data_IF_530856992652
#
_entry.id   IF_530856992652
#
_cell.length_a   1.000
_cell.length_b   1.000
_cell.length_c   1.000
_cell.angle_alpha   90.00
_cell.angle_beta   90.00
_cell.angle_gamma   90.00
#
_symmetry.space_group_name_H-M   'P 1'
#
loop_
_entity.id
_entity.type
_entity.pdbx_description
1 polymer ?
#
# COMPACT_ATOMS: atom_id res chain seq x y z
N UNK A 1 -10.71 -5.67 -15.89
CA UNK A 1 -11.36 -6.36 -15.56
C UNK A 1 -11.94 -6.28 -17.31
N UNK A 2 -12.12 -6.83 -18.21
CA UNK A 2 -12.74 -7.04 -19.36
C UNK A 2 -14.18 -7.94 -19.39
N UNK A 3 -14.93 -6.84 -20.31
CA UNK A 3 -15.96 -7.26 -20.41
C UNK A 3 -16.37 -7.42 -21.89
N UNK A 4 -16.31 -8.83 -22.48
CA UNK A 4 -17.22 -9.55 -23.25
C UNK A 4 -18.51 -9.42 -23.61
N UNK A 5 -18.82 -9.09 -24.60
CA UNK A 5 -20.05 -9.04 -25.34
C UNK A 5 -19.58 -9.69 -26.91
N UNK A 6 -20.93 -10.00 -27.37
CA UNK A 6 -21.08 -10.46 -29.25
C UNK A 6 -20.54 -9.39 -30.08
N UNK A 7 -20.07 -8.19 -29.42
CA UNK A 7 -19.84 -6.81 -30.09
C UNK A 7 -17.93 -6.83 -29.61
N UNK A 8 -17.39 -7.44 -29.22
CA UNK A 8 -15.93 -7.43 -28.72
C UNK A 8 -15.87 -7.22 -27.15
N UNK A 9 -14.83 -7.08 -26.97
CA UNK A 9 -13.89 -6.62 -25.82
C UNK A 9 -14.21 -5.42 -24.92
N UNK A 10 -14.71 -5.05 -23.93
CA UNK A 10 -14.63 -4.05 -23.44
C UNK A 10 -13.86 -3.56 -21.87
N UNK A 11 -12.72 -3.07 -21.85
CA UNK A 11 -12.56 -2.49 -20.68
C UNK A 11 -13.14 -2.07 -19.89
N UNK A 12 -13.51 -2.92 -18.82
CA UNK A 12 -15.15 -2.03 -17.73
C UNK A 12 -14.24 -1.03 -16.28
N UNK A 13 -13.06 -2.14 -16.08
CA UNK A 13 -12.56 -1.50 -14.59
C UNK A 13 -11.30 -1.61 -14.86
N UNK A 14 -10.53 -0.35 -14.19
CA UNK A 14 -9.05 -0.08 -14.00
C UNK A 14 -8.71 0.12 -12.32
N UNK A 15 -7.28 -0.37 -12.31
CA UNK A 15 -6.73 -0.30 -11.29
C UNK A 15 -5.46 0.67 -11.31
N UNK A 16 -5.55 1.85 -10.89
CA UNK A 16 -4.33 2.74 -10.70
C UNK A 16 -3.50 2.50 -8.93
N UNK A 17 -2.26 2.62 -9.18
CA UNK A 17 -2.00 1.91 -7.85
C UNK A 17 -0.34 3.28 -7.82
N UNK A 18 -0.34 4.01 -6.39
CA UNK A 18 0.81 5.04 -7.02
C UNK A 18 1.60 4.30 -5.09
N UNK A 19 2.83 4.78 -5.37
CA UNK A 19 3.68 4.45 -4.41
C UNK A 19 4.23 5.73 -4.43
N UNK A 20 4.31 6.52 -2.55
CA UNK A 20 5.48 7.46 -2.46
C UNK A 20 4.96 8.74 -3.37
N UNK A 21 4.21 8.58 -4.60
CA UNK A 21 3.73 9.84 -5.15
C UNK A 21 2.80 10.91 -4.52
N UNK A 22 2.88 12.33 -5.18
CA UNK A 22 1.63 12.99 -4.54
C UNK A 22 0.57 12.38 -4.80
N UNK A 23 -0.34 12.69 -3.77
CA UNK A 23 -2.10 12.04 -4.24
C UNK A 23 -2.45 12.19 -4.93
N UNK A 24 -2.26 13.75 -5.63
CA UNK A 24 -3.24 15.12 -6.44
C UNK A 24 -2.87 14.61 -7.96
N UNK A 25 -1.70 13.90 -8.17
CA UNK A 25 -0.96 13.52 -9.12
C UNK A 25 -1.64 12.09 -9.46
N UNK A 26 -1.74 11.44 -8.77
CA UNK A 26 -2.38 10.23 -8.89
C UNK A 26 -3.96 10.40 -9.21
N UNK A 27 -4.21 11.07 -8.52
CA UNK A 27 -5.66 11.39 -8.72
C UNK A 27 -6.36 12.20 -10.33
N UNK A 28 -5.18 13.08 -10.50
CA UNK A 28 -5.31 13.61 -11.82
C UNK A 28 -5.25 12.52 -12.63
N UNK A 29 -4.20 11.38 -12.69
CA UNK A 29 -4.20 10.53 -13.51
C UNK A 29 -5.26 8.86 -13.79
N UNK A 30 -5.51 9.08 -12.48
CA UNK A 30 -7.35 7.56 -13.00
C UNK A 30 -8.19 8.81 -13.38
N UNK A 31 -8.50 10.25 -13.40
CA UNK A 31 -9.46 10.91 -13.47
C UNK A 31 -9.25 11.17 -15.20
N UNK A 32 -8.10 11.31 -15.53
CA UNK A 32 -8.04 11.34 -16.86
C UNK A 32 -8.13 9.75 -17.81
N UNK A 33 -7.47 9.16 -17.59
CA UNK A 33 -7.72 7.82 -17.43
C UNK A 33 -9.37 7.06 -17.63
N UNK A 34 -10.14 7.50 -16.84
CA UNK A 34 -11.74 7.26 -16.95
C UNK A 34 -12.10 8.05 -17.63
N UNK A 35 -11.91 9.51 -18.04
CA UNK A 35 -12.21 10.28 -18.88
C UNK A 35 -11.94 9.84 -20.60
N UNK A 36 -10.77 9.63 -20.75
CA UNK A 36 -10.22 9.41 -22.23
C UNK A 36 -10.57 7.82 -22.70
N UNK A 37 -10.44 7.18 -21.85
CA UNK A 37 -10.73 5.80 -21.87
C UNK A 37 -12.16 4.92 -21.92
N UNK A 38 -12.65 4.15 -22.50
CA UNK A 38 -13.50 2.74 -22.56
C UNK A 38 -13.68 2.27 -21.09
N UNK A 39 -12.80 2.96 -20.16
CA UNK A 39 -12.86 2.79 -18.74
C UNK A 39 -14.28 3.15 -18.02
N UNK A 40 -14.95 2.29 -17.60
CA UNK A 40 -16.47 3.16 -16.77
C UNK A 40 -15.86 3.24 -14.91
N UNK A 41 -15.11 2.29 -15.00
CA UNK A 41 -14.76 2.47 -13.30
C UNK A 41 -13.20 2.08 -13.11
N UNK A 42 -12.49 3.24 -11.98
CA UNK A 42 -11.30 2.89 -11.50
C UNK A 42 -10.92 3.07 -10.07
N UNK A 43 -10.25 2.22 -9.54
CA UNK A 43 -9.99 1.94 -7.77
C UNK A 43 -8.12 2.66 -8.08
N UNK A 44 -8.56 3.80 -7.32
CA UNK A 44 -6.82 4.19 -7.05
C UNK A 44 -6.84 3.80 -5.72
N UNK A 45 -5.81 2.96 -5.52
CA UNK A 45 -4.71 2.60 -4.28
C UNK A 45 -3.09 3.48 -4.22
N UNK A 46 -3.59 4.41 -3.44
CA UNK A 46 -2.45 5.19 -2.99
C UNK A 46 -1.47 4.74 -1.67
N UNK A 47 -0.63 4.14 -1.74
CA UNK A 47 0.51 3.55 -1.21
C UNK A 47 1.49 5.22 -0.28
N UNK A 48 1.33 5.25 0.52
CA UNK A 48 2.75 5.96 0.86
C UNK A 48 4.27 5.18 1.90
N UNK A 49 4.99 5.38 1.62
CA UNK A 49 6.36 5.46 2.55
C UNK A 49 6.26 6.88 3.62
N UNK A 50 6.70 6.69 5.31
CA UNK A 50 6.76 7.75 5.73
C UNK A 50 8.10 6.93 7.05
N UNK A 51 9.26 7.82 7.06
CA UNK A 51 9.78 8.64 6.30
C UNK A 51 10.18 8.16 4.74
N UNK A 52 10.40 8.78 3.92
CA UNK A 52 10.88 8.79 2.53
C UNK A 52 11.77 7.78 2.62
N UNK A 53 12.33 6.50 1.73
CA UNK A 53 13.57 6.30 2.12
C UNK A 53 14.94 6.87 1.22
N UNK A 54 15.56 7.10 2.37
CA UNK A 54 16.98 7.50 1.77
C UNK A 54 18.07 6.56 1.80
N UNK A 55 19.08 5.86 0.93
CA UNK A 55 19.92 4.88 1.58
C UNK A 55 20.74 5.15 2.45
N UNK A 56 20.66 4.42 3.37
CA UNK A 56 20.97 4.60 4.78
C UNK A 56 23.06 4.83 4.96
N UNK A 57 23.35 3.88 3.37
CA UNK A 57 24.55 4.17 3.36
C UNK A 57 25.42 5.35 3.19
N UNK A 58 24.71 6.58 3.01
CA UNK A 58 24.96 7.64 2.83
C UNK A 58 25.44 8.34 3.55
N UNK A 59 25.64 7.92 4.53
CA UNK A 59 26.27 8.57 5.93
C UNK A 59 27.05 7.45 6.15
N UNK A 60 28.40 7.55 6.76
CA UNK A 60 29.71 6.70 7.13
C UNK A 60 29.59 6.31 8.57
N UNK A 61 28.97 7.29 9.18
CA UNK A 61 28.35 6.38 10.78
C UNK A 61 27.51 5.17 10.64
N UNK A 62 27.00 5.50 9.54
CA UNK A 62 25.88 3.64 9.11
C UNK A 62 26.39 2.84 8.60
N UNK A 63 27.49 3.26 8.05
CA UNK A 63 28.15 2.22 7.41
C UNK A 63 28.78 1.49 8.72
N UNK A 64 29.33 2.08 9.22
CA UNK A 64 30.22 1.79 10.63
C UNK A 64 29.42 1.03 11.68
N UNK A 65 28.21 1.44 12.19
CA UNK A 65 27.02 0.64 12.14
C UNK A 65 26.91 -0.59 11.43
N UNK A 66 26.51 -0.40 10.68
CA UNK A 66 26.13 -1.75 9.86
C UNK A 66 27.04 -3.18 9.85
N UNK A 67 28.61 -2.63 9.76
CA UNK A 67 29.84 -3.66 9.88
C UNK A 67 29.54 -3.91 11.67
N UNK A 68 29.68 -3.10 12.49
CA UNK A 68 29.52 -3.31 14.19
C UNK A 68 28.39 -4.64 14.22
N UNK A 69 27.20 -4.09 13.98
CA UNK A 69 26.08 -4.81 14.11
C UNK A 69 26.47 -6.51 13.02
N UNK A 70 26.91 -6.38 12.00
CA UNK A 70 26.99 -7.79 11.05
C UNK A 70 27.64 -8.35 11.41
N UNK A 71 28.79 -7.65 12.25
CA UNK A 71 29.87 -8.92 13.21
C UNK A 71 29.60 -9.38 14.63
N UNK A 72 28.57 -8.62 15.04
CA UNK A 72 27.62 -9.35 16.36
C UNK A 72 26.78 -9.91 16.45
N UNK A 73 26.55 -10.19 15.42
CA UNK A 73 25.29 -10.75 14.88
C UNK A 73 25.21 -12.02 13.72
N UNK A 74 25.66 -13.18 13.90
CA UNK A 74 26.32 -13.48 12.64
C UNK A 74 24.94 -14.27 11.65
N UNK A 75 23.81 -13.92 12.32
CA UNK A 75 22.49 -14.21 11.88
C UNK A 75 22.32 -13.48 10.65
N UNK A 76 21.83 -14.36 8.99
CA UNK A 76 21.88 -13.80 8.16
C UNK A 76 20.90 -12.87 7.97
N UNK A 77 20.61 -12.18 6.63
CA UNK A 77 19.66 -11.16 6.51
C UNK A 77 18.47 -11.50 6.45
N UNK A 78 17.79 -12.71 5.81
CA UNK A 78 16.67 -13.34 5.91
C UNK A 78 16.13 -13.23 7.71
N UNK A 79 16.52 -14.37 8.71
CA UNK A 79 16.58 -14.28 9.60
C UNK A 79 16.44 -12.97 10.15
N UNK A 80 17.16 -12.09 10.33
CA UNK A 80 17.00 -10.56 10.57
C UNK A 80 15.69 -9.75 10.44
N UNK A 81 15.52 -10.22 8.84
CA UNK A 81 14.21 -9.39 8.71
C UNK A 81 13.11 -10.23 8.91
N UNK A 82 13.22 -11.33 9.28
CA UNK A 82 11.99 -12.16 9.88
C UNK A 82 11.62 -11.46 11.27
N UNK A 83 13.01 -11.23 12.40
CA UNK A 83 12.84 -10.81 13.84
C UNK A 83 12.34 -9.41 13.94
N UNK A 84 12.64 -8.63 12.98
CA UNK A 84 12.42 -7.21 12.64
C UNK A 84 11.00 -7.10 12.41
N UNK A 85 10.65 -8.16 12.00
CA UNK A 85 8.43 -7.98 11.94
C UNK A 85 8.19 -9.31 12.87
N UNK A 86 8.33 -9.52 13.45
CA UNK A 86 7.66 -10.68 14.43
C UNK A 86 7.20 -9.65 15.64
N UNK A 87 5.70 -9.92 15.98
CA UNK A 87 5.13 -9.40 16.66
C UNK A 87 4.88 -7.95 16.17
N UNK A 88 5.27 -7.36 15.24
CA UNK A 88 4.85 -6.06 14.64
C UNK A 88 3.92 -6.11 13.57
N UNK A 89 2.78 -4.09 13.73
CA UNK A 89 2.15 -4.56 13.23
C UNK A 89 2.83 -4.50 11.49
N UNK A 90 1.78 -4.94 10.47
CA UNK A 90 2.29 -5.56 9.20
C UNK A 90 2.64 -3.87 8.32
N UNK A 91 2.24 -2.63 8.93
CA UNK A 91 2.74 -1.60 8.34
C UNK A 91 3.84 -1.02 8.82
N UNK A 92 4.31 -1.29 10.37
CA UNK A 92 5.70 -0.78 10.45
C UNK A 92 7.18 -0.80 9.62
N UNK A 93 8.02 0.05 10.10
CA UNK A 93 9.42 0.05 9.57
C UNK A 93 10.05 -1.42 9.26
N UNK A 94 11.05 -1.66 8.26
CA UNK A 94 11.94 -2.50 8.68
C UNK A 94 13.28 -1.90 9.20
N UNK A 95 13.37 -2.40 9.90
CA UNK A 95 15.17 -2.22 10.69
C UNK A 95 15.84 -3.60 10.20
N UNK A 96 17.13 -3.59 10.19
CA UNK A 96 18.51 -4.85 10.10
C UNK A 96 19.31 -3.95 10.05
N UNK A 97 20.16 -4.75 11.41
CA UNK A 97 21.55 -4.03 11.36
C UNK A 97 21.36 -2.88 11.73
N UNK A 98 20.34 -2.67 12.89
CA UNK A 98 20.37 -1.00 12.93
C UNK A 98 20.19 0.32 12.15
N UNK A 99 19.89 -0.29 10.94
CA UNK A 99 19.59 0.74 10.03
C UNK A 99 17.60 0.72 9.57
N UNK A 100 17.58 1.36 9.55
CA UNK A 100 16.15 1.44 8.42
C UNK A 100 15.54 1.53 7.22
N UNK A 101 15.49 0.13 6.99
CA UNK A 101 15.48 -0.26 5.19
C UNK A 101 13.76 0.50 4.54
N UNK A 102 12.86 0.25 5.36
CA UNK A 102 11.07 0.87 4.75
C UNK A 102 11.13 1.52 5.86
N UNK A 103 10.46 2.95 5.69
CA UNK A 103 9.86 3.68 6.53
C UNK A 103 8.01 2.74 6.80
N UNK A 104 7.60 3.03 7.70
CA UNK A 104 6.33 3.09 7.82
C UNK A 104 5.26 3.35 6.03
N UNK A 105 4.39 2.55 6.41
CA UNK A 105 3.33 2.03 5.04
C UNK A 105 1.69 2.64 5.37
N UNK A 106 1.49 3.05 4.54
CA UNK A 106 0.11 3.48 4.81
C UNK A 106 -0.58 3.57 3.38
N UNK A 107 -1.88 2.19 3.05
CA UNK A 107 -3.02 2.68 2.20
C UNK A 107 -3.74 3.07 2.13
N UNK A 108 -4.41 3.79 1.11
CA UNK A 108 -5.90 4.14 1.03
C UNK A 108 -6.47 3.72 -0.23
N UNK A 109 -7.63 3.66 -0.66
CA UNK A 109 -8.48 3.48 -1.63
C UNK A 109 -9.47 4.42 -1.87
N UNK A 110 -9.79 4.95 -3.25
CA UNK A 110 -10.90 5.46 -3.99
C UNK A 110 -11.26 5.32 -5.23
N UNK A 111 -12.55 5.02 -5.11
CA UNK A 111 -13.21 4.73 -6.62
C UNK A 111 -13.76 5.91 -7.11
N UNK A 112 -13.82 5.74 -8.49
CA UNK A 112 -13.59 7.19 -9.59
C UNK A 112 -14.82 6.30 -10.40
N UNK A 113 -15.78 6.69 -10.63
CA UNK A 113 -16.90 5.65 -12.32
C UNK A 113 -16.91 7.04 -12.82
N UNK A 114 -17.08 6.87 -14.65
CA UNK A 114 -17.50 7.75 -15.69
C UNK A 114 -18.89 7.98 -15.51
N UNK A 115 -19.29 9.34 -15.57
CA UNK A 115 -20.71 9.62 -15.63
C UNK A 115 -20.78 9.09 -17.03
N UNK A 116 -22.37 8.93 -17.25
CA UNK A 116 -22.77 7.95 -18.59
C UNK A 116 -23.26 9.01 -19.31
N UNK A 117 -23.66 10.29 -18.33
CA UNK A 117 -24.58 11.61 -19.04
C UNK A 117 -23.05 12.56 -19.63
N UNK A 118 -22.36 12.83 -19.25
CA UNK A 118 -21.32 14.07 -19.17
C UNK A 118 -19.93 13.41 -19.52
N UNK A 119 -19.41 11.77 -19.44
CA UNK A 119 -18.75 11.38 -19.52
C UNK A 119 -17.35 11.37 -18.50
N UNK A 120 -17.73 12.71 -17.60
CA UNK A 120 -16.91 12.92 -16.96
C UNK A 120 -16.44 11.74 -15.59
N UNK A 121 -15.22 12.02 -15.12
CA UNK A 121 -15.05 11.53 -13.63
C UNK A 121 -15.91 11.97 -12.77
N UNK A 122 -16.26 10.89 -11.71
CA UNK A 122 -17.37 11.69 -10.67
C UNK A 122 -16.71 10.90 -9.02
N UNK A 123 -16.53 10.86 -8.21
CA UNK A 123 -15.92 10.41 -7.38
C UNK A 123 -17.20 9.56 -6.52
N UNK A 124 -16.81 7.85 -6.32
CA UNK A 124 -17.87 7.23 -5.73
C UNK A 124 -17.65 7.07 -4.64
N UNK A 125 -16.62 6.89 -4.00
CA UNK A 125 -16.02 6.92 -1.92
C UNK A 125 -15.31 8.10 -2.26
N UNK A 126 -15.28 8.62 -0.82
CA UNK A 126 -14.46 9.62 0.04
C UNK A 126 -13.13 8.62 0.05
N UNK A 127 -12.07 8.56 0.20
CA UNK A 127 -10.50 8.57 0.45
C UNK A 127 -10.74 7.40 1.43
N UNK A 128 -11.00 6.71 1.60
CA UNK A 128 -10.92 5.26 2.79
C UNK A 128 -9.56 4.88 3.09
N UNK A 129 -9.62 4.75 4.48
CA UNK A 129 -7.53 3.99 5.05
C UNK A 129 -8.17 2.57 5.01
N UNK A 130 -6.93 1.86 4.52
CA UNK A 130 -7.37 0.17 4.58
C UNK A 130 -6.39 -0.22 5.46
N UNK A 131 -4.85 0.56 5.50
CA UNK A 131 -3.78 -0.10 5.82
C UNK A 131 -2.52 1.01 6.66
N UNK A 132 -1.94 0.95 7.58
CA UNK A 132 -1.08 1.91 7.93
C UNK A 132 -1.84 2.43 9.29
N UNK A 133 -1.06 3.30 10.05
CA UNK A 133 -1.65 3.19 11.56
C UNK A 133 -2.80 3.97 11.63
N UNK A 134 -3.50 3.61 12.87
CA UNK A 134 -4.92 4.25 13.33
C UNK A 134 -4.84 5.43 13.10
N UNK A 135 -5.60 6.08 12.12
CA UNK A 135 -5.77 7.91 12.45
C UNK A 135 -6.67 7.59 14.17
N UNK A 136 -5.78 9.10 14.60
CA UNK A 136 -6.37 9.31 15.95
C UNK A 136 -7.78 10.03 15.16
N UNK A 137 -8.86 8.93 16.02
CA UNK A 137 -10.20 9.71 16.42
C UNK A 137 -10.31 11.32 16.59
N UNK A 138 -10.31 12.28 16.09
CA UNK A 138 -10.76 13.72 16.28
C UNK A 138 -12.09 13.43 17.52
N UNK A 139 -11.95 13.75 18.87
CA UNK A 139 -12.92 13.31 19.56
C UNK A 139 -14.42 13.26 19.36
N UNK A 140 -14.72 12.18 19.89
CA UNK A 140 -16.07 12.04 20.51
C UNK A 140 -16.45 10.74 21.61
N UNK A 141 -16.09 11.22 22.97
CA UNK A 141 -16.86 10.65 23.93
C UNK A 141 -15.83 9.70 24.64
N UNK A 142 -15.76 10.40 25.68
CA UNK A 142 -15.34 9.98 27.51
C UNK A 142 -14.73 8.30 27.49
N UNK A 143 -13.76 8.70 27.54
CA UNK A 143 -13.18 7.42 28.43
C UNK A 143 -13.82 7.10 29.92
N UNK A 144 -13.89 6.10 29.30
CA UNK A 144 -15.09 5.54 30.73
C UNK A 144 -12.94 4.60 31.52
N UNK A 145 -12.35 5.05 32.18
CA UNK A 145 -11.70 4.43 33.02
C UNK A 145 -11.34 2.73 32.94
N UNK A 146 -10.98 2.03 32.93
CA UNK A 146 -10.90 0.73 33.69
C UNK A 146 -10.60 -0.31 32.36
N UNK A 147 -10.53 -0.29 31.23
CA UNK A 147 -10.04 -1.40 30.66
C UNK A 147 -9.16 -1.51 29.59
N UNK A 148 -7.69 -2.29 30.39
CA UNK A 148 -7.06 -2.26 28.80
C UNK A 148 -7.89 -2.86 27.71
N UNK A 149 -7.53 -2.12 27.01
CA UNK A 149 -8.04 -2.15 25.39
C UNK A 149 -7.08 -2.86 25.00
N UNK A 150 -6.87 -4.12 24.62
CA UNK A 150 -6.21 -4.47 23.16
C UNK A 150 -6.34 -3.29 22.73
N UNK A 151 -5.24 -3.19 21.78
CA UNK A 151 -5.60 -1.83 20.66
C UNK A 151 -5.89 -2.93 19.36
N UNK A 152 -6.67 -2.94 19.19
CA UNK A 152 -7.57 -2.89 18.02
C UNK A 152 -7.45 -2.04 17.37
N UNK A 153 -6.86 -2.41 16.58
CA UNK A 153 -6.16 -1.59 15.19
C UNK A 153 -7.46 -1.33 14.26
N UNK A 154 -8.42 0.15 14.50
CA UNK A 154 -9.55 0.59 13.87
C UNK A 154 -9.32 1.22 12.35
N UNK A 155 -8.84 0.28 11.87
CA UNK A 155 -9.07 0.74 10.15
C UNK A 155 -10.65 0.14 9.68
N UNK A 156 -11.19 0.44 8.95
CA UNK A 156 -12.55 -0.12 7.96
C UNK A 156 -12.02 -1.59 7.61
N UNK A 157 -12.50 -2.44 8.04
CA UNK A 157 -12.11 -3.86 8.71
C UNK A 157 -12.46 -4.16 7.03
N UNK A 158 -13.15 -3.95 5.96
CA UNK A 158 -14.19 -4.11 5.22
C UNK A 158 -14.65 -2.88 4.42
N UNK A 159 -13.69 -1.99 3.61
CA UNK A 159 -14.42 -0.61 3.03
C UNK A 159 -15.35 -1.34 1.83
N UNK A 160 -16.34 -0.55 2.50
CA UNK A 160 -17.82 -0.66 0.81
C UNK A 160 -16.81 0.37 -0.31
N UNK A 161 -16.61 -0.21 -1.27
CA UNK A 161 -16.74 0.42 -2.31
C UNK A 161 -18.09 1.42 -3.17
N UNK A 162 -19.20 0.91 -2.54
CA UNK A 162 -20.42 1.66 -2.79
C UNK A 162 -20.01 1.46 -4.47
N UNK A 163 -19.93 0.35 -5.31
CA UNK A 163 -19.81 0.01 -6.49
C UNK A 163 -20.55 -1.22 -6.74
N UNK A 164 -21.11 -1.54 -7.82
CA UNK A 164 -22.03 -2.61 -8.56
C UNK A 164 -21.46 -2.52 -9.74
N UNK A 165 -21.49 -4.16 -10.16
CA UNK A 165 -21.14 -4.51 -11.74
C UNK A 165 -22.07 -4.21 -12.33
N UNK A 166 -23.60 -4.01 -11.92
CA UNK A 166 -24.99 -3.52 -12.33
C UNK A 166 -24.92 -2.24 -13.06
N UNK A 167 -23.62 -1.28 -11.74
CA UNK A 167 -23.79 0.44 -11.74
C UNK A 167 -22.93 0.43 -14.16
N UNK A 168 -22.31 -0.37 -14.15
CA UNK A 168 -20.77 -0.19 -15.61
C UNK A 168 -22.14 -1.40 -16.88
N UNK A 169 -23.02 -1.99 -16.50
CA UNK A 169 -23.24 -3.02 -17.10
C UNK A 169 -24.58 -3.19 -17.48
N UNK A 170 -25.25 -3.33 -18.33
CA UNK A 170 -26.90 -3.66 -18.48
C UNK A 170 -26.92 -5.01 -18.29
N UNK A 171 -27.24 -5.55 -16.85
CA UNK A 171 -27.00 -6.89 -16.25
C UNK A 171 -28.45 -7.19 -15.35
N UNK A 172 -29.29 -7.80 -15.92
CA UNK A 172 -30.06 -8.32 -15.48
C UNK A 172 -30.25 -9.15 -14.38
N UNK A 173 -29.78 -9.79 -14.25
CA UNK A 173 -29.06 -10.80 -13.37
C UNK A 173 -28.77 -10.52 -12.09
N UNK A 174 -29.09 -10.85 -10.77
CA UNK A 174 -29.20 -10.57 -9.23
C UNK A 174 -27.35 -10.72 -8.98
N UNK A 175 -27.03 -11.53 -9.13
CA UNK A 175 -25.25 -11.23 -9.13
C UNK A 175 -24.53 -10.38 -9.34
N UNK A 176 -24.94 -9.42 -10.33
CA UNK A 176 -24.36 -8.42 -10.94
C UNK A 176 -24.72 -7.18 -10.21
N UNK A 177 -26.05 -7.34 -8.93
CA UNK A 177 -26.28 -6.25 -8.24
C UNK A 177 -25.75 -6.00 -6.87
N UNK A 178 -24.68 -7.15 -6.78
CA UNK A 178 -23.95 -7.08 -5.70
C UNK A 178 -23.16 -6.14 -5.15
N UNK A 179 -22.26 -5.39 -4.49
CA UNK A 179 -21.18 -4.80 -4.21
C UNK A 179 -20.01 -5.43 -4.51
N UNK A 180 -19.33 -4.42 -5.02
CA UNK A 180 -17.52 -5.08 -5.30
C UNK A 180 -17.09 -4.95 -4.37
N UNK A 181 -16.60 -6.05 -3.69
CA UNK A 181 -15.91 -6.58 -2.84
C UNK A 181 -14.63 -6.94 -2.82
N UNK A 182 -13.43 -6.17 -2.44
CA UNK A 182 -12.38 -6.88 -2.33
C UNK A 182 -11.64 -7.42 -0.81
N UNK A 183 -11.08 -8.42 -1.06
CA UNK A 183 -10.53 -9.35 0.18
C UNK A 183 -9.40 -8.38 0.60
N UNK A 184 -9.79 -7.76 1.45
CA UNK A 184 -9.63 -6.81 2.30
C UNK A 184 -7.53 -7.46 3.29
N UNK A 185 -8.32 -8.17 3.77
CA UNK A 185 -7.07 -8.87 4.50
C UNK A 185 -5.81 -9.70 3.49
N UNK A 186 -6.44 -10.10 2.29
CA UNK A 186 -5.23 -10.81 1.81
C UNK A 186 -4.66 -9.54 1.22
N UNK A 187 -5.59 -8.62 0.58
CA UNK A 187 -4.27 -6.91 0.51
C UNK A 187 -3.49 -6.88 1.42
N UNK A 188 -3.90 -6.41 2.57
CA UNK A 188 -3.31 -5.97 3.57
C UNK A 188 -1.86 -6.88 4.15
N UNK A 189 -2.43 -8.39 4.12
CA UNK A 189 -0.96 -9.33 3.78
C UNK A 189 0.14 -9.01 2.82
N UNK A 190 -0.55 -8.74 1.42
CA UNK A 190 0.58 -8.56 0.24
C UNK A 190 0.95 -7.23 0.08
N UNK A 191 0.47 -6.38 0.59
CA UNK A 191 1.01 -4.98 1.47
C UNK A 191 2.30 -5.37 2.40
N UNK A 192 1.65 -6.28 3.54
CA UNK A 192 2.62 -6.68 4.56
C UNK A 192 4.15 -7.35 4.10
N UNK A 193 4.07 -8.59 3.06
CA UNK A 193 5.10 -9.00 1.96
C UNK A 193 5.66 -7.92 1.35
N UNK A 194 5.06 -7.01 0.56
CA UNK A 194 5.27 -6.09 -0.53
C UNK A 194 6.98 -5.25 0.51
N UNK A 195 6.66 -4.88 1.67
CA UNK A 195 7.52 -4.11 2.64
C UNK A 195 8.71 -4.65 2.77
N UNK A 196 8.39 -6.20 3.42
CA UNK A 196 9.63 -6.72 3.45
C UNK A 196 10.38 -7.18 2.28
N UNK A 197 9.41 -7.93 1.50
CA UNK A 197 10.50 -7.66 -0.31
C UNK A 197 11.37 -6.35 -0.41
N UNK A 198 11.09 -5.31 -0.46
CA UNK A 198 11.31 -3.42 -0.85
C UNK A 198 12.11 -3.45 0.14
N UNK A 199 12.47 -3.96 1.52
CA UNK A 199 13.43 -3.92 2.47
C UNK A 199 15.26 -4.99 1.94
N UNK A 200 14.50 -5.88 1.67
CA UNK A 200 15.26 -6.81 0.81
C UNK A 200 15.75 -6.66 -0.70
N UNK A 201 15.24 -5.92 -1.69
CA UNK A 201 15.48 -5.60 -2.85
C UNK A 201 16.51 -4.15 -2.08
N UNK A 202 16.55 -3.34 -1.87
CA UNK A 202 17.15 -2.08 -1.56
C UNK A 202 17.94 -2.28 -0.38
N UNK A 203 18.44 -3.19 0.58
CA UNK A 203 19.70 -3.58 1.34
C UNK A 203 20.21 -4.67 0.61
N UNK A 204 20.18 -5.14 -0.39
CA UNK A 204 20.88 -5.68 -2.04
C UNK A 204 20.94 -4.95 -2.54
N UNK A 205 20.67 -4.10 -3.20
CA UNK A 205 21.30 -2.81 -3.86
C UNK A 205 22.20 -1.97 -3.25
N UNK A 206 21.74 -1.46 -2.20
CA UNK A 206 22.44 -0.80 -1.32
C UNK A 206 24.22 -1.67 -1.02
N UNK A 207 24.07 -2.80 -0.81
CA UNK A 207 25.59 -3.16 -0.26
C UNK A 207 26.00 -3.61 -1.64
N UNK A 208 25.38 -3.86 -3.19
CA UNK A 208 26.04 -4.08 -3.98
C UNK A 208 26.65 -2.92 -4.75
N UNK A 209 26.27 -1.81 -4.48
CA UNK A 209 26.35 -0.10 -4.68
C UNK A 209 28.04 -0.44 -3.69
N UNK A 210 27.62 -0.48 -2.15
CA UNK A 210 28.92 -0.46 -1.28
C UNK A 210 30.43 -0.99 -1.98
N UNK A 211 30.03 -2.46 -2.03
CA UNK A 211 30.76 -2.73 -2.90
C UNK A 211 32.21 -2.79 -4.07
N UNK A 212 30.80 -1.67 -5.01
CA UNK A 212 31.62 -1.09 -6.51
C UNK A 212 32.65 -0.20 -5.82
N UNK A 213 31.68 1.24 -4.81
CA UNK A 213 32.44 1.65 -4.02
C UNK A 213 33.90 1.69 -3.34
N UNK A 214 34.51 0.36 -3.71
CA UNK A 214 35.87 0.03 -3.17
C UNK A 214 35.52 -0.04 -1.75
N UNK A 215 34.47 0.04 -0.74
CA UNK A 215 34.21 0.00 0.36
C UNK A 215 34.11 -1.82 0.44
N UNK A 216 34.74 -2.52 0.91
CA UNK A 216 34.46 -3.54 0.57
C UNK A 216 34.14 -4.03 1.84
N UNK A 217 32.25 -4.96 1.11
CA UNK A 217 31.52 -5.53 2.56
C UNK A 217 32.40 -6.99 2.91
N UNK A 218 33.26 -7.56 2.59
CA UNK A 218 34.13 -8.70 2.80
C UNK A 218 34.33 -9.53 4.36
N UNK A 219 33.96 -10.87 4.08
CA UNK A 219 32.87 -11.86 5.09
C UNK A 219 33.16 -11.65 6.21
#
# INVERSE_FOLDING_TARGET
MLWDTNTGTFPLFAVQVGFSQASDNLETKVKDLVQKTTVRVALMIDIKEKPMYKNPFRKQKNIDLYRSERNSQPAGFETLLHRSCEGCPLFSPVFMYGLQWTGEFSASVQVFAKDLTTGKPVNKTERISFFGPPKPQKEERRRKEGERSEQKLIYEESPNLNTKLSDFVPLSDEIYKQDLILKWNVLRRHLGLARKQLARERYLAAIEKLEKDGMRVSP
#
